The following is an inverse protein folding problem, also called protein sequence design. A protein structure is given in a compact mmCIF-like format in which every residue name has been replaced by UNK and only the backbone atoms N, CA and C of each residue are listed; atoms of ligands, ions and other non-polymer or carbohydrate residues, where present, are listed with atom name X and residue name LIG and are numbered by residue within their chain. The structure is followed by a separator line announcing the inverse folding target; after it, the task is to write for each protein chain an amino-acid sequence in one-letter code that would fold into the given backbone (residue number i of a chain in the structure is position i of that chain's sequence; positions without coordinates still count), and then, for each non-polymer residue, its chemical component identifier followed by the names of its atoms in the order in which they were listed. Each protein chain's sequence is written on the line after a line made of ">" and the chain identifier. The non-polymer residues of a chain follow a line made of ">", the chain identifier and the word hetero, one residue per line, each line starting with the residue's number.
data_IF_829906810450
#
_entry.id   IF_829906810450
#
_cell.length_a   1.000
_cell.length_b   1.000
_cell.length_c   1.000
_cell.angle_alpha   90.00
_cell.angle_beta   90.00
_cell.angle_gamma   90.00
#
_symmetry.space_group_name_H-M   'P 1'
#
loop_
_entity.id
_entity.type
_entity.pdbx_description
1 polymer ?
#
# COMPACT_ATOMS: atom_id res chain seq x y z
N UNK A 1 -20.65 4.72 0.91
CA UNK A 1 -19.04 4.21 1.51
C UNK A 1 -18.04 5.59 1.39
N UNK A 2 -17.24 5.51 2.34
CA UNK A 2 -15.67 5.67 2.00
C UNK A 2 -15.16 5.81 0.59
N UNK A 3 -14.29 6.93 0.38
CA UNK A 3 -13.38 6.62 -0.41
C UNK A 3 -12.61 5.37 -0.18
N UNK A 4 -11.79 5.36 0.81
CA UNK A 4 -10.71 4.49 1.62
C UNK A 4 -11.55 3.21 1.87
N UNK A 5 -12.61 3.15 2.29
CA UNK A 5 -13.52 1.82 2.57
C UNK A 5 -13.53 1.24 1.29
N UNK A 6 -13.55 2.26 -0.42
CA UNK A 6 -13.59 0.72 -1.65
C UNK A 6 -12.30 0.43 -2.27
N UNK A 7 -11.22 1.41 -1.59
CA UNK A 7 -10.10 1.50 -1.97
C UNK A 7 -9.31 -0.05 -1.20
N UNK A 8 -9.60 0.01 0.31
CA UNK A 8 -9.28 -1.25 0.57
C UNK A 8 -10.19 -2.51 0.30
N UNK A 9 -11.05 -2.14 0.09
CA UNK A 9 -11.58 -3.16 -0.81
C UNK A 9 -11.24 -4.12 -2.01
N UNK A 10 -10.96 -3.34 -2.72
CA UNK A 10 -10.40 -3.05 -3.99
C UNK A 10 -8.97 -4.16 -4.11
N UNK A 11 -8.19 -3.81 -2.89
CA UNK A 11 -6.86 -4.05 -2.53
C UNK A 11 -7.03 -5.61 -2.23
N UNK A 12 -8.47 -5.90 -0.85
CA UNK A 12 -8.39 -7.20 -0.55
C UNK A 12 -9.16 -8.22 -1.46
N UNK A 13 -9.40 -7.77 -2.19
CA UNK A 13 -9.74 -8.08 -3.49
C UNK A 13 -9.14 -8.82 -4.63
N UNK A 14 -7.67 -8.20 -4.68
CA UNK A 14 -7.50 -7.79 -6.28
C UNK A 14 -7.89 -7.47 -7.53
N UNK A 15 -8.86 -6.80 -7.39
CA UNK A 15 -9.75 -6.31 -7.93
C UNK A 15 -8.60 -5.10 -8.85
N UNK A 16 -8.92 -5.34 -10.45
CA UNK A 16 -8.41 -4.53 -11.59
C UNK A 16 -9.36 -3.29 -11.47
N UNK A 17 -8.80 -2.18 -12.05
CA UNK A 17 -9.53 -1.00 -12.02
C UNK A 17 -10.86 -0.97 -12.68
N UNK A 18 -10.20 -2.02 -14.13
CA UNK A 18 -12.02 -2.76 -14.99
C UNK A 18 -12.74 -2.73 -14.31
N UNK A 19 -12.41 -3.89 -13.24
CA UNK A 19 -13.59 -5.05 -12.74
C UNK A 19 -14.16 -3.66 -11.42
N UNK A 20 -13.34 -3.17 -10.62
CA UNK A 20 -14.04 -2.20 -9.99
C UNK A 20 -15.19 -0.94 -10.87
N UNK A 21 -14.81 -0.80 -11.92
CA UNK A 21 -15.88 -0.68 -13.04
C UNK A 21 -16.98 -1.10 -13.45
N UNK A 22 -16.74 -2.11 -13.59
CA UNK A 22 -18.29 -3.24 -13.74
C UNK A 22 -18.60 -3.79 -12.32
N UNK A 23 -18.21 -3.83 -11.28
CA UNK A 23 -18.88 -4.03 -10.49
C UNK A 23 -19.84 -2.79 -10.05
N UNK A 24 -18.93 -1.40 -10.26
CA UNK A 24 -19.74 -0.20 -10.05
C UNK A 24 -21.03 0.38 -10.64
N UNK A 25 -21.25 -0.29 -12.13
CA UNK A 25 -21.91 -0.48 -12.85
C UNK A 25 -23.37 -1.55 -12.09
N UNK A 26 -22.80 -2.45 -11.79
CA UNK A 26 -23.90 -3.37 -10.71
C UNK A 26 -24.58 -3.07 -9.50
N UNK A 27 -23.88 -1.97 -9.06
CA UNK A 27 -23.96 -2.02 -7.46
C UNK A 27 -25.08 -0.80 -7.62
N UNK A 28 -24.89 0.03 -8.91
CA UNK A 28 -25.51 1.26 -9.21
C UNK A 28 -27.11 0.83 -9.55
N UNK A 29 -27.39 -0.48 -10.45
CA UNK A 29 -28.64 -1.21 -10.73
C UNK A 29 -29.27 -1.73 -9.54
N UNK A 30 -28.22 -2.36 -8.67
CA UNK A 30 -29.25 -2.38 -7.03
C UNK A 30 -29.18 -1.08 -6.43
N UNK A 31 -28.86 0.26 -7.02
CA UNK A 31 -29.32 1.76 -6.10
C UNK A 31 -28.32 1.68 -5.19
N UNK A 32 -27.29 1.17 -5.00
CA UNK A 32 -25.49 1.44 -3.74
C UNK A 32 -25.07 2.20 -4.94
N UNK A 33 -24.77 3.60 -4.61
CA UNK A 33 -23.77 4.73 -4.86
C UNK A 33 -21.99 3.99 -4.82
N UNK A 34 -21.50 4.22 -5.49
CA UNK A 34 -19.91 4.34 -4.70
C UNK A 34 -19.12 5.19 -5.48
N UNK A 35 -18.41 6.26 -4.85
CA UNK A 35 -17.76 7.15 -5.57
C UNK A 35 -16.98 7.03 -6.66
N UNK A 36 -16.74 8.14 -7.61
CA UNK A 36 -15.92 8.18 -8.84
C UNK A 36 -14.67 7.36 -8.64
N UNK A 37 -14.18 7.12 -9.70
CA UNK A 37 -12.83 6.61 -10.17
C UNK A 37 -11.60 7.51 -9.36
N UNK A 38 -12.19 8.98 -10.25
CA UNK A 38 -11.46 9.96 -9.97
C UNK A 38 -11.22 10.44 -8.62
N UNK A 39 -12.35 10.19 -7.86
CA UNK A 39 -11.95 10.58 -6.05
C UNK A 39 -11.75 9.67 -5.44
N UNK A 40 -11.38 8.36 -5.92
CA UNK A 40 -10.71 7.10 -5.56
C UNK A 40 -9.30 6.99 -5.87
N UNK A 41 -8.75 7.53 -6.73
CA UNK A 41 -7.31 7.95 -7.43
C UNK A 41 -6.79 8.67 -6.53
N UNK A 42 -7.68 10.07 -5.98
CA UNK A 42 -6.85 11.33 -5.39
C UNK A 42 -7.04 11.05 -3.82
N UNK A 43 -8.13 10.25 -3.70
CA UNK A 43 -7.84 9.70 -1.57
C UNK A 43 -6.48 8.87 -2.14
N UNK A 44 -6.41 8.27 -2.56
CA UNK A 44 -4.87 7.09 -2.69
C UNK A 44 -3.76 8.12 -2.94
N UNK A 45 -3.39 9.15 -3.57
CA UNK A 45 -2.70 9.81 -4.08
C UNK A 45 -2.57 11.10 -2.70
N UNK A 46 -3.66 10.95 -2.06
CA UNK A 46 -3.60 12.49 -0.72
C UNK A 46 -3.03 11.24 0.35
N UNK A 47 -3.43 9.70 0.34
CA UNK A 47 -2.89 8.82 1.37
C UNK A 47 -1.46 8.36 1.16
N UNK A 48 -0.83 8.47 -0.13
CA UNK A 48 0.63 8.51 -0.15
C UNK A 48 1.11 9.64 -0.29
N UNK A 49 0.38 10.74 -0.46
CA UNK A 49 1.61 12.00 -0.24
C UNK A 49 2.01 12.39 0.83
N UNK A 50 1.30 11.61 2.21
CA UNK A 50 1.77 11.86 3.22
C UNK A 50 3.11 11.83 3.78
N UNK A 51 3.89 10.43 3.02
CA UNK A 51 4.97 10.02 3.43
C UNK A 51 5.79 9.24 2.66
N UNK A 52 5.04 9.46 1.36
CA UNK A 52 5.52 8.28 -0.33
C UNK A 52 5.83 9.67 -0.90
N UNK A 53 7.48 9.89 -1.52
CA UNK A 53 7.23 10.62 -2.81
C UNK A 53 7.27 9.44 -4.12
N UNK A 54 6.33 10.02 -5.61
CA UNK A 54 6.82 9.87 -6.38
C UNK A 54 7.32 10.15 -7.58
N UNK A 55 8.34 10.14 -8.07
CA UNK A 55 8.33 10.40 -9.15
C UNK A 55 9.39 10.51 -10.78
N UNK A 56 9.10 10.60 -11.75
CA UNK A 56 9.77 10.30 -12.86
C UNK A 56 11.47 10.41 -12.50
N UNK A 57 12.02 8.99 -12.56
CA UNK A 57 13.69 8.98 -12.80
C UNK A 57 14.04 8.22 -13.78
N UNK A 58 15.33 8.26 -14.03
CA UNK A 58 16.05 8.49 -15.04
C UNK A 58 16.94 6.99 -14.34
N UNK A 59 16.79 5.51 -15.12
CA UNK A 59 17.95 4.33 -14.32
C UNK A 59 18.43 4.43 -15.88
N UNK A 60 19.87 3.69 -15.70
CA UNK A 60 21.03 3.06 -16.31
C UNK A 60 21.02 1.98 -15.72
N UNK A 61 20.76 1.38 -17.26
CA UNK A 61 21.33 -0.10 -16.89
C UNK A 61 22.57 -0.79 -17.06
N UNK A 62 22.80 -2.15 -16.96
CA UNK A 62 24.12 -2.33 -17.06
C UNK A 62 24.22 -2.36 -18.25
N UNK A 63 23.93 -1.85 -19.38
CA UNK A 63 24.42 -1.92 -20.67
C UNK A 63 24.86 -0.18 -21.10
N UNK A 64 24.85 0.20 -20.39
CA UNK A 64 24.38 1.75 -19.76
C UNK A 64 23.00 2.83 -20.92
N UNK A 65 22.22 1.98 -21.18
CA UNK A 65 20.94 2.63 -21.62
C UNK A 65 19.77 3.32 -20.99
N UNK A 66 19.81 4.26 -20.84
CA UNK A 66 18.89 5.16 -19.91
C UNK A 66 17.37 4.93 -20.35
N UNK A 67 16.74 4.18 -18.90
CA UNK A 67 15.42 4.28 -19.25
C UNK A 67 14.56 5.10 -17.83
N UNK A 68 13.86 5.90 -18.49
CA UNK A 68 12.51 6.49 -17.75
C UNK A 68 11.54 5.78 -16.88
N UNK A 69 11.72 5.27 -15.34
CA UNK A 69 10.42 5.00 -14.95
C UNK A 69 9.93 5.39 -13.84
N UNK A 70 8.86 5.15 -13.39
CA UNK A 70 8.19 5.37 -11.89
C UNK A 70 8.63 5.00 -10.73
N UNK A 71 9.57 6.21 -9.68
CA UNK A 71 10.24 6.31 -8.71
C UNK A 71 9.27 6.31 -6.99
N UNK A 72 8.84 5.48 -6.40
CA UNK A 72 8.80 6.12 -5.10
C UNK A 72 9.70 6.19 -4.32
N UNK A 73 9.70 6.56 -3.50
CA UNK A 73 10.80 6.48 -1.99
C UNK A 73 9.43 7.18 -0.58
N UNK A 74 9.94 6.30 0.17
CA UNK A 74 9.47 7.08 1.25
C UNK A 74 10.46 8.59 1.87
N UNK A 75 9.79 8.94 2.38
CA UNK A 75 10.47 10.49 2.97
C UNK A 75 11.34 10.13 4.32
N UNK A 76 10.49 9.71 5.57
CA UNK A 76 10.97 9.32 6.52
C UNK A 76 10.40 7.97 7.17
N UNK A 77 11.42 7.35 7.18
CA UNK A 77 11.11 5.84 7.29
C UNK A 77 10.57 5.58 8.93
N UNK A 78 10.91 6.50 9.74
CA UNK A 78 10.68 6.55 11.20
C UNK A 78 9.04 6.79 11.39
N UNK A 79 8.72 7.81 10.73
CA UNK A 79 7.36 8.28 10.66
C UNK A 79 6.46 7.32 10.02
N UNK A 80 7.25 6.57 8.96
CA UNK A 80 6.38 5.65 7.81
C UNK A 80 6.09 4.43 9.24
N UNK A 81 6.78 3.84 9.81
CA UNK A 81 6.70 3.13 10.43
C UNK A 81 5.76 3.26 11.94
N UNK A 82 6.40 4.07 12.47
CA UNK A 82 5.36 4.49 13.74
C UNK A 82 3.98 4.70 13.48
N UNK A 83 3.31 5.62 12.11
CA UNK A 83 2.24 5.44 11.18
C UNK A 83 1.57 4.37 11.64
N UNK A 84 2.40 3.01 10.63
CA UNK A 84 1.62 1.74 10.72
C UNK A 84 1.83 0.54 12.41
N UNK A 85 2.05 1.09 12.54
CA UNK A 85 2.24 0.68 14.57
C UNK A 85 1.07 1.32 15.06
N UNK A 86 0.98 3.00 14.99
CA UNK A 86 -0.17 3.34 15.31
C UNK A 86 -1.37 2.79 14.69
N UNK A 87 -1.63 2.33 13.15
CA UNK A 87 -2.49 1.52 12.61
C UNK A 87 -2.80 0.26 13.31
N UNK A 88 -2.22 -0.54 13.26
CA UNK A 88 -2.11 -1.71 14.43
C UNK A 88 -3.08 -2.07 15.00
N UNK A 89 -1.96 -1.17 16.04
CA UNK A 89 -2.74 -1.27 17.65
C UNK A 89 -4.15 -0.35 17.64
N UNK A 90 -4.48 0.65 16.87
CA UNK A 90 -5.85 0.96 16.53
C UNK A 90 -7.07 -0.25 16.22
N UNK A 91 -6.56 -1.03 15.56
CA UNK A 91 -7.02 -2.02 14.90
C UNK A 91 -7.10 -2.80 15.65
N UNK A 92 -6.14 -3.37 16.84
CA UNK A 92 -6.21 -4.40 17.99
C UNK A 92 -5.50 -5.73 17.20
N UNK A 93 -4.23 -5.24 16.15
CA UNK A 93 -3.84 -6.54 15.45
C UNK A 93 -2.18 -6.49 15.61
N UNK A 94 -2.08 -5.48 16.38
CA UNK A 94 -0.63 -5.14 17.12
C UNK A 94 -0.39 -6.10 18.40
N UNK A 95 0.15 -7.31 18.47
CA UNK A 95 0.89 -7.93 19.22
C UNK A 95 2.42 -7.81 19.20
N UNK A 96 2.84 -8.23 20.45
CA UNK A 96 4.44 -8.65 21.33
C UNK A 96 4.71 -9.86 21.16
N UNK A 97 4.68 -10.55 20.73
CA UNK A 97 5.22 -12.35 20.86
C UNK A 97 6.29 -12.52 22.21
N UNK A 98 5.73 -12.59 23.44
CA UNK A 98 5.84 -12.85 24.41
C UNK A 98 7.42 -13.78 24.81
N UNK A 99 7.67 -14.81 23.67
CA UNK A 99 8.60 -15.48 23.44
C UNK A 99 9.77 -15.42 22.41
N UNK A 100 9.21 -14.77 21.32
CA UNK A 100 10.10 -14.73 19.66
C UNK A 100 10.86 -12.94 19.46
N UNK A 101 9.60 -11.87 19.67
CA UNK A 101 9.92 -10.38 20.03
C UNK A 101 9.83 -9.87 20.68
N UNK A 102 10.98 -9.00 21.09
CA UNK A 102 11.30 -8.77 22.88
C UNK A 102 10.19 -7.53 22.74
N UNK A 103 9.87 -7.01 23.90
CA UNK A 103 8.82 -6.06 23.80
C UNK A 103 9.45 -4.70 23.47
N UNK A 104 10.39 -4.45 23.31
CA UNK A 104 11.33 -3.88 23.13
C UNK A 104 11.41 -3.15 21.53
N UNK A 105 11.23 -4.26 20.89
CA UNK A 105 11.93 -4.43 19.79
C UNK A 105 10.53 -4.40 18.31
N UNK A 106 10.27 -3.83 17.58
CA UNK A 106 9.60 -4.12 16.68
C UNK A 106 10.28 -4.54 14.85
N UNK A 107 9.92 -5.88 14.63
CA UNK A 107 10.30 -6.22 13.39
C UNK A 107 9.33 -6.22 12.43
N UNK A 108 10.49 -5.60 11.29
CA UNK A 108 10.00 -5.30 9.83
C UNK A 108 10.20 -6.21 9.03
N UNK A 109 9.44 -6.57 8.14
CA UNK A 109 10.02 -7.77 6.91
C UNK A 109 9.81 -6.84 6.11
N UNK A 110 11.00 -6.92 5.07
CA UNK A 110 11.18 -6.26 3.64
C UNK A 110 10.93 -7.44 2.51
N UNK A 111 9.98 -7.25 1.43
CA UNK A 111 9.80 -8.21 0.44
C UNK A 111 10.18 -7.35 -0.64
N UNK A 112 10.93 -8.32 -1.91
CA UNK A 112 11.30 -7.74 -3.48
C UNK A 112 11.03 -8.32 -3.90
N UNK A 113 9.59 -7.61 -4.90
CA UNK A 113 9.62 -8.85 -6.58
C UNK A 113 9.88 -7.73 -7.47
N UNK A 114 10.94 -8.71 -8.14
CA UNK A 114 11.37 -8.43 -9.58
C UNK A 114 10.45 -8.75 -10.63
N UNK A 115 10.08 -7.93 -11.47
CA UNK A 115 9.15 -8.25 -12.63
C UNK A 115 9.57 -7.57 -13.65
N UNK A 116 10.11 -8.17 -14.93
CA UNK A 116 10.80 -7.77 -16.03
C UNK A 116 11.38 -6.22 -15.94
N UNK A 117 10.84 -5.06 -15.58
CA UNK A 117 11.30 -3.26 -15.86
C UNK A 117 11.27 -2.75 -14.78
N UNK A 118 10.37 -3.24 -13.63
CA UNK A 118 9.63 -3.05 -12.38
C UNK A 118 10.28 -3.98 -11.41
N UNK A 119 10.66 -3.06 -10.29
CA UNK A 119 11.30 -3.54 -8.88
C UNK A 119 10.32 -3.26 -7.68
N UNK A 120 9.34 -4.28 -6.87
CA UNK A 120 8.32 -3.36 -6.35
C UNK A 120 9.09 -3.66 -4.93
N UNK A 121 9.21 -3.20 -4.18
CA UNK A 121 9.41 -3.15 -2.25
C UNK A 121 7.99 -3.58 -1.83
N UNK A 122 7.73 -4.24 -0.86
CA UNK A 122 7.05 -4.12 0.10
C UNK A 122 7.20 -4.18 1.43
N UNK A 123 6.66 -3.65 2.74
CA UNK A 123 6.94 -4.02 3.94
C UNK A 123 6.13 -4.16 4.63
N UNK A 124 6.03 -4.75 5.73
CA UNK A 124 5.03 -5.54 7.13
C UNK A 124 5.59 -5.55 8.17
N UNK A 125 5.00 -5.17 8.62
CA UNK A 125 4.96 -4.76 10.36
C UNK A 125 4.85 -6.36 10.92
N UNK A 126 6.06 -7.16 11.30
CA UNK A 126 5.75 -8.55 11.75
C UNK A 126 5.35 -8.61 13.24
N UNK A 127 4.97 -7.82 13.94
CA UNK A 127 4.52 -7.39 15.69
C UNK A 127 3.25 -7.68 15.40
N UNK A 128 2.43 -8.69 14.51
CA UNK A 128 1.16 -9.13 14.39
C UNK A 128 0.88 -10.35 14.78
N UNK A 129 -0.70 -10.69 14.88
CA UNK A 129 -0.68 -12.16 15.19
C UNK A 129 -0.97 -13.54 14.10
N UNK A 130 -0.60 -12.96 12.65
CA UNK A 130 -0.19 -13.83 11.64
C UNK A 130 0.78 -12.81 10.82
N UNK A 131 2.12 -12.77 11.18
CA UNK A 131 2.55 -12.44 10.16
C UNK A 131 3.24 -12.97 9.18
N UNK A 132 2.87 -14.05 8.85
CA UNK A 132 2.83 -15.19 7.60
C UNK A 132 1.60 -15.32 6.96
#
# INVERSE_FOLDING_TARGET
>A
MSNLSVMAMKEATDLTWSQLRQQRRYLKEAGLLMPSESKQRQAMEDLAADNIVTQMVDFVDSYGQTHRAAFGRVTNITTFVTKLLEQHKLHKTLTWHNSTISHDEVWVKFGGDHGKDSLKFTMQIANTHKPN
#
